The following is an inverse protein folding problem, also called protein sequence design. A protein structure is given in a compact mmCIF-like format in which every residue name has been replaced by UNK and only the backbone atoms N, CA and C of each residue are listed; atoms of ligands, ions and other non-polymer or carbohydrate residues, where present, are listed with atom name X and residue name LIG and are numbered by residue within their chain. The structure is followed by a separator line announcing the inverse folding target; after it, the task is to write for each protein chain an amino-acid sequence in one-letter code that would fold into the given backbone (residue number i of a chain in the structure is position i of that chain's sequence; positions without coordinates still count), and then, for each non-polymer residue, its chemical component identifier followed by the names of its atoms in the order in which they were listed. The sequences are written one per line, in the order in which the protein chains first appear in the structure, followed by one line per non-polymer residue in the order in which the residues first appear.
data_IF_114537718597
#
_entry.id   IF_114537718597
#
_cell.length_a   1.000
_cell.length_b   1.000
_cell.length_c   1.000
_cell.angle_alpha   90.00
_cell.angle_beta   90.00
_cell.angle_gamma   90.00
#
_symmetry.space_group_name_H-M   'P 1'
#
loop_
_entity.id
_entity.type
_entity.pdbx_description
1 polymer ?
#
# COMPACT_ATOMS: atom_id res chain seq x y z
N UNK A 1 23.51 8.93 3.99
CA UNK A 1 23.21 10.35 2.18
C UNK A 1 23.26 8.85 1.04
N UNK A 2 24.37 7.87 0.88
CA UNK A 2 24.67 7.87 0.21
C UNK A 2 23.36 6.64 -0.69
N UNK A 3 22.62 6.14 0.34
CA UNK A 3 21.68 5.41 -0.65
C UNK A 3 20.37 5.95 -1.35
N UNK A 4 20.10 7.33 -0.84
CA UNK A 4 19.18 8.16 -1.95
C UNK A 4 19.90 8.30 -3.28
N UNK A 5 21.33 8.57 -3.51
CA UNK A 5 21.73 8.29 -4.54
C UNK A 5 21.70 7.58 -5.60
N UNK A 6 21.92 6.10 -4.61
CA UNK A 6 21.60 5.04 -5.76
C UNK A 6 20.35 4.80 -6.11
N UNK A 7 18.77 5.02 -5.01
CA UNK A 7 18.06 5.60 -6.02
C UNK A 7 17.48 6.05 -6.74
N UNK A 8 17.52 7.13 -7.11
CA UNK A 8 17.58 8.44 -7.43
C UNK A 8 18.04 8.00 -9.44
N UNK A 9 19.35 7.63 -9.30
CA UNK A 9 19.79 7.19 -10.46
C UNK A 9 19.00 5.76 -11.25
N UNK A 10 18.10 5.57 -10.49
CA UNK A 10 17.20 4.61 -11.86
C UNK A 10 15.64 4.98 -11.93
N UNK A 11 15.19 6.02 -10.85
CA UNK A 11 14.12 6.67 -11.19
C UNK A 11 13.83 7.90 -10.54
N UNK A 12 14.16 9.19 -10.99
CA UNK A 12 13.59 10.77 -10.29
C UNK A 12 12.28 10.30 -9.31
N UNK A 13 12.66 10.90 -8.12
CA UNK A 13 11.56 11.18 -7.40
C UNK A 13 11.09 9.73 -6.54
N UNK A 14 11.78 8.73 -6.85
CA UNK A 14 11.21 7.21 -6.49
C UNK A 14 11.35 6.57 -4.67
N UNK A 15 12.24 7.64 -4.35
CA UNK A 15 12.85 6.97 -2.72
C UNK A 15 11.62 8.00 -2.06
N UNK A 16 11.39 9.23 -2.49
CA UNK A 16 10.35 10.18 -1.76
C UNK A 16 8.99 9.50 -1.89
N UNK A 17 8.68 8.83 -3.03
CA UNK A 17 7.35 8.08 -2.96
C UNK A 17 7.10 6.71 -2.03
N UNK A 18 8.52 6.08 -2.21
CA UNK A 18 8.56 4.96 -1.28
C UNK A 18 8.48 5.40 0.04
N UNK A 19 9.31 6.05 0.48
CA UNK A 19 9.00 6.72 2.11
C UNK A 19 7.61 6.90 2.74
N UNK A 20 6.91 7.97 1.59
CA UNK A 20 5.10 8.31 2.38
C UNK A 20 4.93 7.03 2.00
N UNK A 21 4.76 5.81 1.17
CA UNK A 21 4.09 4.35 0.98
C UNK A 21 4.23 3.51 2.39
N UNK A 22 6.09 3.57 2.65
CA UNK A 22 6.54 2.65 3.72
C UNK A 22 6.13 3.13 4.90
N UNK A 23 5.95 5.00 5.35
CA UNK A 23 5.19 5.43 6.15
C UNK A 23 3.50 4.77 6.60
N UNK A 24 2.88 4.87 5.61
CA UNK A 24 1.41 5.20 5.36
C UNK A 24 1.27 3.45 6.10
N UNK A 25 2.05 2.83 4.86
CA UNK A 25 1.93 1.40 5.01
C UNK A 25 1.59 0.40 6.81
N UNK A 26 3.16 1.06 7.27
CA UNK A 26 3.19 0.86 8.74
C UNK A 26 2.21 1.12 9.43
N UNK A 27 2.17 2.93 9.36
CA UNK A 27 0.77 3.19 10.69
C UNK A 27 -0.47 2.31 10.30
N UNK A 28 -0.96 2.26 8.90
CA UNK A 28 -2.31 1.41 9.06
C UNK A 28 -2.12 -0.27 9.33
N UNK A 29 -0.99 -0.25 9.55
CA UNK A 29 -0.70 -1.87 10.24
C UNK A 29 -0.71 -2.12 11.40
N UNK A 30 -0.21 -1.25 12.10
CA UNK A 30 0.01 -0.83 13.28
C UNK A 30 -1.47 -0.75 14.49
N UNK A 31 -1.77 0.14 13.25
CA UNK A 31 -3.00 1.18 14.16
C UNK A 31 -4.52 -0.15 14.03
N UNK A 32 -4.31 -1.11 13.20
CA UNK A 32 -5.18 -2.22 13.01
C UNK A 32 -4.82 -3.06 14.13
N UNK A 33 -3.43 -2.88 14.32
CA UNK A 33 -3.50 -4.14 15.29
C UNK A 33 -3.58 -4.11 16.72
N UNK A 34 -3.32 -2.43 17.07
CA UNK A 34 -3.32 -1.45 18.42
C UNK A 34 -4.74 -1.15 18.72
N UNK A 35 -5.77 -1.09 17.20
CA UNK A 35 -7.50 -1.68 17.70
C UNK A 35 -8.02 -2.84 18.15
N UNK A 36 -7.04 -3.91 17.96
CA UNK A 36 -7.45 -5.28 18.30
C UNK A 36 -6.71 -5.41 19.78
N UNK A 37 -5.57 -5.12 20.33
CA UNK A 37 -5.62 -4.72 21.42
C UNK A 37 -6.37 -3.83 22.15
N UNK A 38 -7.05 -2.92 22.28
CA UNK A 38 -7.65 -2.10 23.09
C UNK A 38 -8.86 -3.18 23.16
N UNK A 39 -9.59 -3.79 21.81
CA UNK A 39 -10.58 -4.73 22.02
C UNK A 39 -10.01 -5.89 23.30
N UNK A 40 -8.98 -6.41 23.41
CA UNK A 40 -9.10 -7.13 24.28
C UNK A 40 -8.58 -6.76 25.43
N UNK A 41 -7.77 -5.75 25.70
CA UNK A 41 -7.79 -5.04 27.11
C UNK A 41 -8.98 -4.37 27.27
N UNK A 42 -10.26 -4.11 26.46
CA UNK A 42 -11.69 -3.78 26.84
C UNK A 42 -11.99 -5.27 27.92
N UNK A 43 -12.30 -6.50 27.21
CA UNK A 43 -12.20 -7.75 27.76
C UNK A 43 -11.89 -7.91 29.00
N UNK A 44 -10.46 -8.11 28.90
CA UNK A 44 -9.57 -8.34 30.44
C UNK A 44 -10.00 -7.69 31.63
N UNK A 45 -10.38 -6.26 31.03
CA UNK A 45 -10.60 -5.13 32.62
C UNK A 45 -11.97 -5.14 32.67
N UNK A 46 -12.64 -5.58 32.07
CA UNK A 46 -14.64 -6.59 32.22
C UNK A 46 -14.40 -7.52 33.75
N UNK A 47 -13.49 -8.42 33.54
CA UNK A 47 -13.19 -9.81 33.92
C UNK A 47 -12.23 -8.97 35.46
N UNK A 48 -11.68 -8.42 35.20
CA UNK A 48 -10.62 -7.33 36.75
C UNK A 48 -11.86 -6.42 37.23
N UNK A 49 -12.46 -6.16 37.03
CA UNK A 49 -13.47 -5.09 37.54
C UNK A 49 -13.55 -5.57 38.89
N UNK A 50 -14.00 -7.37 39.20
CA UNK A 50 -14.62 -7.49 40.41
C UNK A 50 -13.40 -7.82 41.58
N UNK A 51 -12.46 -7.27 41.35
CA UNK A 51 -11.10 -6.83 42.14
C UNK A 51 -10.93 -5.37 42.88
N UNK A 52 -11.96 -4.58 42.84
CA UNK A 52 -12.43 -3.71 43.36
C UNK A 52 -11.36 -2.65 43.05
N UNK A 53 -10.63 -2.42 41.63
CA UNK A 53 -9.90 -1.56 40.67
C UNK A 53 -11.31 -0.88 40.30
N UNK A 54 -11.59 0.49 39.96
CA UNK A 54 -11.95 1.09 38.85
C UNK A 54 -11.32 0.54 37.20
N UNK A 55 -12.79 0.35 36.57
CA UNK A 55 -12.16 -0.52 34.74
C UNK A 55 -11.80 0.79 34.24
N UNK A 56 -12.05 1.74 33.82
CA UNK A 56 -12.25 2.88 33.63
C UNK A 56 -10.74 3.32 33.61
N UNK A 57 -9.92 3.86 34.98
CA UNK A 57 -8.46 3.77 35.07
C UNK A 57 -7.50 3.17 34.31
N UNK A 58 -7.91 1.89 34.77
CA UNK A 58 -7.02 0.34 34.06
C UNK A 58 -7.25 0.58 32.26
N UNK A 59 -8.47 0.77 32.11
CA UNK A 59 -8.47 0.86 30.28
C UNK A 59 -7.27 1.80 29.83
N UNK A 60 -7.36 2.93 30.62
CA UNK A 60 -7.06 4.30 30.38
C UNK A 60 -5.24 4.16 30.38
N UNK A 61 -5.00 4.01 31.01
CA UNK A 61 -3.42 3.35 31.54
C UNK A 61 -2.89 2.37 30.38
N UNK A 62 -3.65 1.21 30.36
CA UNK A 62 -3.19 0.28 29.02
C UNK A 62 -3.51 0.43 27.94
N UNK A 63 -4.64 1.13 27.95
CA UNK A 63 -4.32 1.58 26.49
C UNK A 63 -3.75 2.92 25.78
N UNK A 64 -3.17 3.65 27.10
CA UNK A 64 -2.11 4.95 26.82
C UNK A 64 -0.89 3.98 26.56
N UNK A 65 -0.14 3.16 27.17
CA UNK A 65 0.65 1.57 27.37
C UNK A 65 1.02 1.28 25.90
N UNK A 66 -0.04 0.60 25.71
CA UNK A 66 0.01 0.40 24.16
C UNK A 66 0.19 1.41 23.15
N UNK A 67 -0.28 2.64 23.28
CA UNK A 67 -0.32 3.60 22.25
C UNK A 67 1.34 4.15 22.00
N UNK A 68 1.81 4.31 23.26
CA UNK A 68 3.50 4.46 23.18
C UNK A 68 3.89 3.29 22.80
N UNK A 69 3.70 2.40 23.01
CA UNK A 69 4.49 1.32 22.61
C UNK A 69 4.48 1.01 20.78
N UNK A 70 3.13 1.51 20.05
CA UNK A 70 2.78 1.50 18.98
C UNK A 70 3.85 2.77 18.01
N UNK A 71 3.90 3.22 18.91
CA UNK A 71 4.43 4.55 18.44
C UNK A 71 6.11 4.47 17.92
N UNK A 72 6.44 3.65 19.12
CA UNK A 72 8.13 3.30 19.33
C UNK A 72 8.22 2.12 18.25
N UNK A 73 7.04 1.28 17.48
CA UNK A 73 7.24 0.45 16.87
C UNK A 73 7.03 1.27 15.62
N UNK A 74 6.17 2.11 15.37
CA UNK A 74 6.19 2.62 13.93
C UNK A 74 7.41 3.28 13.84
N UNK A 75 8.17 4.13 14.95
CA UNK A 75 9.49 4.87 14.35
C UNK A 75 10.48 3.82 13.98
N UNK A 76 10.57 2.81 14.55
CA UNK A 76 11.26 1.44 14.16
C UNK A 76 11.56 1.17 13.07
N UNK A 77 10.38 0.55 12.36
CA UNK A 77 9.75 0.06 11.51
C UNK A 77 10.17 0.46 10.32
N UNK A 78 10.09 2.04 9.96
CA UNK A 78 10.15 2.86 9.03
C UNK A 78 11.54 3.28 8.60
N UNK A 79 12.12 3.41 9.93
CA UNK A 79 13.87 3.02 9.88
C UNK A 79 14.39 1.96 9.13
N UNK A 80 13.98 0.47 9.68
CA UNK A 80 14.44 -0.34 9.30
C UNK A 80 14.43 -0.66 7.68
N UNK A 81 13.00 -0.45 7.60
CA UNK A 81 12.41 -0.11 5.95
C UNK A 81 12.72 0.61 4.70
N UNK A 82 13.14 1.70 5.62
CA UNK A 82 14.09 2.42 4.87
C UNK A 82 15.39 1.83 4.34
N UNK A 83 15.82 1.54 5.55
CA UNK A 83 17.08 0.91 5.52
C UNK A 83 17.18 -0.43 4.07
N UNK A 84 16.01 -1.00 4.54
CA UNK A 84 15.66 -2.63 3.19
C UNK A 84 15.69 -2.09 1.89
N UNK A 85 14.86 -1.12 2.05
CA UNK A 85 14.22 -0.90 1.13
C UNK A 85 15.15 -1.35 -0.73
N UNK A 86 15.06 -2.17 -1.43
CA UNK A 86 15.75 -2.08 -2.76
C UNK A 86 14.86 -2.25 -4.14
N UNK A 87 15.32 -1.42 -4.76
CA UNK A 87 14.25 -0.84 -6.14
C UNK A 87 14.47 -2.23 -7.06
N UNK A 88 13.28 -2.53 -7.38
CA UNK A 88 12.92 -4.01 -8.46
C UNK A 88 12.59 -3.22 -9.21
N UNK A 89 13.53 -2.55 -10.56
CA UNK A 89 13.17 -2.17 -12.40
C UNK A 89 12.44 -3.20 -12.40
N UNK A 90 11.12 -3.49 -12.91
CA UNK A 90 10.58 -4.57 -14.45
C UNK A 90 11.06 -3.61 -15.52
N UNK A 91 12.07 -4.01 -16.39
CA UNK A 91 11.98 -3.25 -17.29
C UNK A 91 10.68 -2.85 -18.79
N UNK A 92 9.61 -4.08 -18.28
CA UNK A 92 8.57 -4.16 -19.09
C UNK A 92 7.45 -3.06 -18.83
N UNK A 93 7.96 -2.42 -18.36
CA UNK A 93 6.53 -1.13 -18.41
C UNK A 93 6.85 0.17 -18.97
N UNK A 94 8.24 0.39 -19.45
CA UNK A 94 8.54 1.80 -20.55
C UNK A 94 8.44 1.51 -21.92
N UNK A 95 7.33 0.35 -22.28
CA UNK A 95 6.83 0.19 -23.85
C UNK A 95 5.06 0.09 -23.84
N UNK A 96 4.36 0.99 -22.71
CA UNK A 96 2.94 1.35 -22.86
C UNK A 96 2.88 3.06 -23.54
N UNK A 97 3.18 3.06 -25.27
CA UNK A 97 3.17 4.08 -25.92
C UNK A 97 1.96 5.19 -25.45
N UNK A 98 2.13 6.29 -24.55
CA UNK A 98 0.88 7.41 -24.67
C UNK A 98 0.06 7.48 -25.73
N UNK A 99 -1.26 6.83 -26.43
CA UNK A 99 -2.22 6.64 -26.73
C UNK A 99 -3.73 6.75 -26.30
N UNK A 100 -3.79 8.02 -25.62
CA UNK A 100 -5.39 8.62 -25.20
C UNK A 100 -5.75 9.84 -25.20
N UNK A 101 -5.04 10.80 -26.19
CA UNK A 101 -5.33 11.92 -26.13
C UNK A 101 -4.89 12.40 -27.71
N UNK A 102 -5.50 11.92 -28.61
CA UNK A 102 -5.65 13.05 -29.94
C UNK A 102 -6.35 11.68 -31.14
N UNK A 103 -7.56 11.52 -30.67
CA UNK A 103 -8.35 11.11 -31.32
C UNK A 103 -9.97 11.90 -31.22
N UNK A 104 -10.87 12.42 -30.77
CA UNK A 104 -11.83 13.38 -31.00
C UNK A 104 -11.87 14.63 -32.19
N UNK A 105 -12.14 14.27 -33.33
CA UNK A 105 -12.70 14.82 -34.26
C UNK A 105 -12.89 13.86 -35.60
N UNK A 106 -14.30 14.22 -36.00
CA UNK A 106 -14.68 13.93 -37.45
C UNK A 106 -14.92 12.40 -38.02
N UNK A 107 -16.16 12.00 -37.72
CA UNK A 107 -16.60 11.50 -39.30
C UNK A 107 -16.64 10.65 -40.10
N UNK A 108 -17.98 9.52 -39.81
CA UNK A 108 -17.46 8.28 -41.04
C UNK A 108 -17.31 7.14 -40.98
N UNK A 109 -18.51 6.17 -40.01
CA UNK A 109 -18.02 4.93 -40.99
C UNK A 109 -16.88 3.66 -40.54
N UNK A 110 -17.03 3.02 -39.31
CA UNK A 110 -16.54 1.80 -38.79
C UNK A 110 -17.16 0.42 -39.44
N UNK A 111 -16.72 0.11 -40.64
CA UNK A 111 -17.20 -1.58 -41.13
C UNK A 111 -16.02 -2.32 -40.88
N UNK A 112 -16.55 -3.27 -40.07
CA UNK A 112 -15.63 -4.36 -39.32
C UNK A 112 -16.34 -6.16 -38.95
N UNK A 113 -16.40 -6.43 -40.17
CA UNK A 113 -17.35 -7.42 -40.23
C UNK A 113 -17.24 -8.41 -41.42
N UNK A 114 -16.13 -8.18 -42.33
CA UNK A 114 -15.75 -9.02 -42.96
C UNK A 114 -14.69 -8.83 -44.10
N UNK A 115 -13.50 -9.46 -42.56
CA UNK A 115 -11.85 -9.94 -42.79
C UNK A 115 -12.19 -12.13 -42.49
N UNK A 116 -12.42 -12.45 -42.68
CA UNK A 116 -12.01 -14.01 -42.67
C UNK A 116 -13.31 -14.71 -43.43
N UNK A 117 -12.83 -15.48 -44.30
CA UNK A 117 -13.73 -16.65 -45.16
C UNK A 117 -13.30 -15.90 -46.50
N UNK A 118 -12.39 -15.89 -47.17
CA UNK A 118 -11.65 -15.89 -48.61
C UNK A 118 -10.92 -17.22 -48.89
N UNK A 119 -11.19 -18.78 -47.61
CA UNK A 119 -10.50 -19.87 -48.32
C UNK A 119 -11.38 -20.92 -48.21
N UNK A 120 -11.88 -21.51 -49.43
CA UNK A 120 -12.56 -22.97 -49.28
C UNK A 120 -13.42 -22.56 -50.49
N UNK A 121 -12.39 -22.79 -51.87
CA UNK A 121 -13.15 -23.62 -53.26
C UNK A 121 -12.06 -24.26 -53.19
N UNK A 122 -12.92 -25.51 -53.86
CA UNK A 122 -12.38 -26.63 -53.94
C UNK A 122 -12.32 -27.59 -53.03
N UNK A 123 -13.21 -28.50 -52.56
CA UNK A 123 -13.38 -29.92 -52.57
C UNK A 123 -14.93 -29.71 -52.50
N UNK A 124 -15.45 -30.84 -53.14
CA UNK A 124 -16.82 -30.97 -53.85
C UNK A 124 -18.01 -31.50 -53.23
#
# INVERSE_FOLDING_TARGET
MHKREIVENQKSGLMKEAKRFLLLSNIDRLWKEHLQALKFVQQAVGLRGYAQCDPLIEYKLEGYNLFIEMMAQIGRNVIYSIYQFKPVVNDKEQARPEKSSKLVKKGKGWCWQKAQASELKHAL
#
